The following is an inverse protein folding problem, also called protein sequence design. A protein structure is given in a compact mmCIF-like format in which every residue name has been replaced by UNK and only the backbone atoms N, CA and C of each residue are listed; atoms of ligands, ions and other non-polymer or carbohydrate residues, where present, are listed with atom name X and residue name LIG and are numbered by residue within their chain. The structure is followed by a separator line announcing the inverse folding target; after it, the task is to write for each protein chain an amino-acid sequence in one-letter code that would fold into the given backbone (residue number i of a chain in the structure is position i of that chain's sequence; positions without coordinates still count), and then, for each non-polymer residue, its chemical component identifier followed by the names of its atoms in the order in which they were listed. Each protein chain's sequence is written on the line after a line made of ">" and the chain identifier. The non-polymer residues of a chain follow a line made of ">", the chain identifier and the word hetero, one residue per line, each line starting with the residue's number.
data_IF_559576332642
#
_entry.id   IF_559576332642
#
_cell.length_a   1.000
_cell.length_b   1.000
_cell.length_c   1.000
_cell.angle_alpha   90.00
_cell.angle_beta   90.00
_cell.angle_gamma   90.00
#
_symmetry.space_group_name_H-M   'P 1'
#
loop_
_entity.id
_entity.type
_entity.pdbx_description
1 polymer ?
#
# COMPACT_ATOMS: atom_id res chain seq x y z
N UNK A 1 -21.83 19.86 46.98
CA UNK A 1 -21.44 19.29 45.35
C UNK A 1 -21.45 20.70 44.97
N UNK A 2 -19.86 20.91 44.21
CA UNK A 2 -19.29 22.23 44.20
C UNK A 2 -19.94 22.78 43.02
N UNK A 3 -20.94 23.57 42.79
CA UNK A 3 -21.61 24.68 41.27
C UNK A 3 -20.35 24.64 40.71
N UNK A 4 -19.62 23.64 39.54
CA UNK A 4 -18.34 23.72 38.33
C UNK A 4 -18.61 24.13 37.44
N UNK A 5 -20.28 25.26 37.06
CA UNK A 5 -20.93 25.46 35.88
C UNK A 5 -21.35 26.91 36.41
N UNK A 6 -19.97 27.82 36.59
CA UNK A 6 -20.89 29.54 36.26
C UNK A 6 -21.05 29.70 35.26
N UNK A 7 -22.61 30.53 34.94
CA UNK A 7 -22.78 30.98 33.28
C UNK A 7 -21.71 31.38 32.84
N UNK A 8 -21.16 30.67 31.29
CA UNK A 8 -20.45 31.36 30.65
C UNK A 8 -21.53 32.49 30.17
N UNK A 9 -20.80 33.43 30.42
CA UNK A 9 -21.43 34.38 29.19
C UNK A 9 -21.71 33.85 27.79
N UNK A 10 -22.32 34.47 27.20
CA UNK A 10 -23.06 34.22 25.89
C UNK A 10 -22.17 34.41 25.06
N UNK A 11 -20.91 35.20 24.93
CA UNK A 11 -19.89 35.51 24.22
C UNK A 11 -19.12 34.28 23.95
N UNK A 12 -19.11 34.06 25.79
CA UNK A 12 -17.92 32.97 26.29
C UNK A 12 -18.34 31.56 25.78
N UNK A 13 -19.45 30.75 25.32
CA UNK A 13 -20.06 30.25 24.65
C UNK A 13 -20.11 29.95 23.13
N UNK A 14 -20.06 31.22 22.78
CA UNK A 14 -20.18 31.37 21.48
C UNK A 14 -18.82 30.96 20.94
N UNK A 15 -17.63 31.73 21.50
CA UNK A 15 -16.22 31.71 21.29
C UNK A 15 -15.76 30.35 21.47
N UNK A 16 -16.39 29.54 22.74
CA UNK A 16 -16.04 28.06 22.93
C UNK A 16 -16.57 27.07 21.72
N UNK A 17 -17.63 27.47 21.08
CA UNK A 17 -18.85 26.38 20.08
C UNK A 17 -17.71 26.92 18.83
N UNK A 18 -17.32 28.33 18.58
CA UNK A 18 -16.55 28.36 17.64
C UNK A 18 -15.15 27.81 17.29
N UNK A 19 -14.20 27.68 18.67
CA UNK A 19 -13.26 26.64 18.42
C UNK A 19 -13.34 25.78 18.27
N UNK A 20 -14.38 24.87 19.13
CA UNK A 20 -14.91 23.50 19.07
C UNK A 20 -15.30 23.32 17.76
N UNK A 21 -16.32 24.15 16.48
CA UNK A 21 -16.22 23.84 15.06
C UNK A 21 -14.70 23.77 14.57
N UNK A 22 -13.96 25.08 14.68
CA UNK A 22 -12.57 25.07 14.20
C UNK A 22 -11.71 23.49 14.54
N UNK A 23 -11.76 23.35 15.74
CA UNK A 23 -10.51 21.70 15.84
C UNK A 23 -11.36 20.86 15.11
N UNK A 24 -13.20 20.53 15.05
CA UNK A 24 -13.52 19.57 14.06
C UNK A 24 -13.51 19.74 12.39
N UNK A 25 -13.32 20.68 12.07
CA UNK A 25 -13.01 21.26 11.14
C UNK A 25 -11.51 20.58 10.83
N UNK A 26 -10.60 21.27 11.11
CA UNK A 26 -9.24 20.99 11.38
C UNK A 26 -9.07 19.41 11.61
N UNK A 27 -9.83 18.79 12.11
CA UNK A 27 -9.83 17.04 12.35
C UNK A 27 -10.11 16.21 11.24
N UNK A 28 -11.19 16.98 10.64
CA UNK A 28 -11.72 16.11 9.41
C UNK A 28 -11.03 16.40 8.12
N UNK A 29 -10.52 17.42 7.83
CA UNK A 29 -9.41 18.23 7.06
C UNK A 29 -7.87 17.15 6.94
N UNK A 30 -7.67 16.71 7.78
CA UNK A 30 -6.74 15.67 8.61
C UNK A 30 -7.10 14.58 7.98
N UNK A 31 -8.21 14.21 8.51
CA UNK A 31 -8.61 12.85 8.01
C UNK A 31 -8.60 12.28 6.50
N UNK A 32 -9.24 13.61 6.20
CA UNK A 32 -9.57 13.19 4.19
C UNK A 32 -8.23 13.55 3.68
N UNK A 33 -6.89 14.64 4.29
CA UNK A 33 -5.81 14.60 3.58
C UNK A 33 -4.79 12.76 3.47
N UNK A 34 -5.49 12.76 5.17
CA UNK A 34 -4.11 11.15 5.36
C UNK A 34 -5.09 9.78 4.21
N UNK A 35 -6.62 9.97 4.08
CA UNK A 35 -6.87 9.33 3.42
C UNK A 35 -6.85 9.37 1.90
N UNK A 36 -6.49 10.60 1.62
CA UNK A 36 -6.03 10.28 -0.10
C UNK A 36 -4.92 10.20 -0.32
N UNK A 37 -4.18 10.65 0.56
CA UNK A 37 -2.55 9.75 0.44
C UNK A 37 -2.26 8.58 0.91
N UNK A 38 -3.05 7.58 1.23
CA UNK A 38 -3.22 6.31 1.48
C UNK A 38 -3.71 5.79 -0.16
N UNK A 39 -4.69 6.63 -0.54
CA UNK A 39 -5.10 5.81 -1.66
C UNK A 39 -4.54 6.24 -3.07
N UNK A 40 -3.95 7.51 -3.28
CA UNK A 40 -2.79 7.54 -4.27
C UNK A 40 -1.85 6.28 -4.31
N UNK A 41 -1.20 6.21 -2.74
CA UNK A 41 0.04 4.81 -2.66
C UNK A 41 -0.71 3.86 -3.01
N UNK A 42 -1.41 3.39 -2.48
CA UNK A 42 -2.23 2.43 -2.74
C UNK A 42 -2.50 2.25 -4.41
N UNK A 43 -2.79 2.93 -4.85
CA UNK A 43 -3.02 3.07 -6.28
C UNK A 43 -1.60 2.50 -7.34
N UNK A 44 -0.53 3.25 -6.65
CA UNK A 44 0.71 3.46 -7.14
C UNK A 44 1.38 1.90 -6.81
N UNK A 45 1.18 1.17 -5.71
CA UNK A 45 1.57 0.36 -5.20
C UNK A 45 0.98 -1.10 -5.51
N UNK A 46 -0.30 -1.13 -6.53
CA UNK A 46 -1.20 -1.49 -7.22
C UNK A 46 -0.44 -1.77 -8.60
N UNK A 47 0.08 -0.33 -8.95
CA UNK A 47 0.62 -0.64 -10.68
C UNK A 47 1.92 -0.87 -10.67
N UNK A 48 2.92 -0.66 -9.46
CA UNK A 48 4.41 -1.26 -8.95
C UNK A 48 4.04 -2.91 -9.28
N UNK A 49 2.95 -3.63 -8.64
CA UNK A 49 2.93 -5.00 -8.68
C UNK A 49 2.04 -5.63 -9.65
N UNK A 50 1.45 -4.49 -10.68
CA UNK A 50 1.54 -5.01 -12.05
C UNK A 50 2.72 -4.63 -13.03
N UNK A 51 3.60 -4.12 -12.77
CA UNK A 51 4.71 -3.90 -13.49
C UNK A 51 6.13 -4.97 -13.05
N UNK A 52 5.77 -5.66 -12.02
CA UNK A 52 6.76 -6.03 -11.61
C UNK A 52 6.20 -7.94 -11.82
N UNK A 53 4.37 -8.26 -12.16
CA UNK A 53 4.15 -9.40 -13.01
C UNK A 53 4.57 -9.33 -14.37
N UNK A 54 3.90 -7.93 -15.15
CA UNK A 54 4.73 -8.23 -16.41
C UNK A 54 6.26 -8.44 -16.88
N UNK A 55 6.99 -7.87 -15.73
CA UNK A 55 8.55 -7.80 -15.93
C UNK A 55 8.85 -9.47 -15.91
N UNK A 56 7.98 -10.03 -14.74
CA UNK A 56 8.56 -11.79 -14.52
C UNK A 56 8.15 -12.54 -15.28
N UNK A 57 7.02 -12.51 -15.95
CA UNK A 57 7.14 -13.60 -17.36
C UNK A 57 8.09 -12.89 -18.80
N UNK A 58 8.49 -11.77 -18.93
CA UNK A 58 9.00 -11.07 -19.75
C UNK A 58 10.34 -11.59 -19.25
N UNK A 59 11.21 -11.83 -18.62
CA UNK A 59 12.16 -12.40 -17.78
C UNK A 59 12.15 -13.85 -18.27
N UNK A 60 10.74 -14.32 -17.80
CA UNK A 60 10.72 -16.16 -18.36
C UNK A 60 11.40 -16.09 -19.69
N UNK A 61 10.25 -14.73 -20.56
CA UNK A 61 10.53 -15.36 -22.22
C UNK A 61 12.18 -15.32 -22.86
N UNK A 62 13.20 -14.81 -21.82
CA UNK A 62 14.25 -14.29 -22.27
C UNK A 62 15.37 -15.24 -21.73
N UNK A 63 14.90 -16.42 -21.04
CA UNK A 63 15.75 -17.63 -20.61
C UNK A 63 15.88 -18.43 -21.92
N UNK A 64 17.24 -18.30 -21.91
CA UNK A 64 18.37 -18.14 -20.76
C UNK A 64 18.72 -16.79 -21.09
N UNK A 65 18.53 -16.66 -20.07
CA UNK A 65 19.33 -14.71 -19.69
C UNK A 65 20.51 -14.36 -20.21
N UNK A 66 20.68 -13.24 -20.72
CA UNK A 66 21.68 -12.37 -21.22
C UNK A 66 22.33 -11.27 -21.13
N UNK A 67 23.14 -10.44 -21.32
CA UNK A 67 23.71 -9.14 -20.68
C UNK A 67 22.52 -8.06 -20.71
N UNK A 68 21.37 -8.41 -21.69
CA UNK A 68 20.33 -7.72 -22.13
C UNK A 68 19.53 -7.85 -20.43
N UNK A 69 19.21 -9.22 -19.88
CA UNK A 69 18.52 -9.75 -19.32
C UNK A 69 18.59 -8.78 -17.75
N UNK A 70 20.24 -8.95 -17.99
CA UNK A 70 20.57 -8.13 -16.88
C UNK A 70 20.22 -6.49 -15.79
N UNK A 71 19.84 -6.19 -17.12
CA UNK A 71 18.82 -4.92 -17.24
C UNK A 71 17.25 -4.62 -16.76
N UNK A 72 16.77 -5.84 -17.41
CA UNK A 72 15.72 -6.17 -16.93
C UNK A 72 15.29 -6.46 -15.12
N UNK A 73 16.31 -7.75 -14.78
CA UNK A 73 16.72 -7.92 -13.86
C UNK A 73 17.09 -6.81 -12.65
N UNK A 74 18.02 -5.85 -12.82
CA UNK A 74 18.25 -4.73 -12.22
C UNK A 74 17.24 -3.89 -12.67
N UNK A 75 16.01 -3.34 -12.85
CA UNK A 75 14.67 -3.29 -13.02
C UNK A 75 14.07 -2.72 -11.94
N UNK A 76 13.67 -4.69 -11.48
CA UNK A 76 12.83 -5.37 -11.67
C UNK A 76 13.37 -5.03 -9.61
N UNK A 77 14.38 -5.34 -9.77
CA UNK A 77 15.09 -4.86 -8.14
C UNK A 77 15.12 -3.46 -7.71
N UNK A 78 14.71 -2.36 -8.07
CA UNK A 78 14.54 -1.62 -8.27
C UNK A 78 13.12 -1.84 -7.54
N UNK A 79 12.03 -1.73 -8.79
CA UNK A 79 10.85 -1.58 -8.23
C UNK A 79 10.35 -1.97 -6.92
N UNK A 80 11.08 -3.71 -6.79
CA UNK A 80 10.48 -4.29 -6.12
C UNK A 80 11.20 -3.53 -4.53
N UNK A 81 12.24 -3.13 -4.51
CA UNK A 81 12.82 -2.29 -3.44
C UNK A 81 12.57 -0.34 -3.10
N UNK A 82 11.33 -0.26 -4.12
CA UNK A 82 11.24 1.08 -4.22
C UNK A 82 10.68 1.93 -3.02
N UNK A 83 11.29 2.97 -2.51
CA UNK A 83 10.29 4.03 -1.59
C UNK A 83 8.94 3.86 -1.40
N UNK A 84 8.20 4.18 -2.30
CA UNK A 84 7.26 4.47 -2.69
C UNK A 84 6.35 3.22 -2.20
N UNK A 85 6.54 2.48 -2.78
CA UNK A 85 6.43 0.34 -2.77
C UNK A 85 6.41 0.37 -1.23
N UNK A 86 7.06 0.65 -0.56
CA UNK A 86 7.36 0.41 1.03
C UNK A 86 6.61 0.97 1.91
N UNK A 87 6.37 2.48 1.63
CA UNK A 87 6.09 3.33 2.21
C UNK A 87 4.31 3.19 2.25
N UNK A 88 3.76 2.58 1.28
CA UNK A 88 2.81 1.94 0.50
C UNK A 88 1.85 1.06 1.59
N UNK A 89 2.83 -0.08 1.43
CA UNK A 89 2.79 -1.16 2.32
C UNK A 89 2.81 -1.11 3.88
N UNK A 90 3.74 -0.30 4.33
CA UNK A 90 3.95 0.29 5.84
C UNK A 90 2.47 0.41 6.21
N UNK A 91 2.47 1.85 5.18
CA UNK A 91 0.74 2.40 5.68
C UNK A 91 -0.28 1.36 6.11
N UNK A 92 -0.24 0.20 5.03
CA UNK A 92 -1.83 -0.64 5.54
C UNK A 92 -1.13 -1.20 6.15
N UNK A 93 -0.07 -1.94 6.39
CA UNK A 93 0.21 -2.80 7.35
C UNK A 93 0.74 -4.45 6.66
N UNK A 94 1.26 -3.69 5.72
CA UNK A 94 1.47 -5.28 4.31
C UNK A 94 2.88 -5.11 4.30
N UNK A 95 3.81 -4.94 5.44
CA UNK A 95 5.18 -5.18 5.84
C UNK A 95 5.58 -7.01 6.16
N UNK A 96 4.33 -7.98 6.01
CA UNK A 96 4.93 -8.94 6.32
C UNK A 96 5.12 -9.56 4.83
N UNK A 97 3.67 -9.39 3.78
CA UNK A 97 3.85 -9.84 2.71
C UNK A 97 4.85 -9.14 2.12
N UNK A 98 5.37 -8.06 1.83
CA UNK A 98 6.28 -7.31 1.53
C UNK A 98 7.95 -8.28 1.69
N UNK A 99 7.76 -8.33 2.75
CA UNK A 99 8.95 -9.08 3.36
C UNK A 99 8.97 -10.59 2.51
N UNK A 100 8.07 -11.25 2.42
CA UNK A 100 7.77 -12.37 1.65
C UNK A 100 8.24 -12.76 0.61
N UNK A 101 7.57 -11.57 -0.52
CA UNK A 101 7.90 -11.05 -2.06
C UNK A 101 9.09 -11.11 -2.01
N UNK A 102 9.79 -10.39 -1.49
CA UNK A 102 11.55 -10.21 -1.28
C UNK A 102 12.05 -11.00 -0.90
N UNK A 103 11.89 -11.94 0.13
CA UNK A 103 12.53 -13.42 0.38
C UNK A 103 12.19 -14.46 -0.86
N UNK A 104 11.42 -14.47 -1.22
CA UNK A 104 11.13 -15.24 -2.48
C UNK A 104 11.77 -15.14 -3.74
N UNK A 105 11.81 -13.44 -4.43
CA UNK A 105 12.84 -12.76 -5.21
C UNK A 105 14.04 -13.26 -5.34
N UNK A 106 14.44 -12.95 -3.53
CA UNK A 106 15.89 -13.43 -3.49
C UNK A 106 16.42 -14.69 -3.73
N UNK A 107 15.85 -14.95 -2.69
CA UNK A 107 16.11 -16.72 -2.60
C UNK A 107 15.80 -17.89 -3.06
N UNK A 108 14.70 -17.92 -3.91
CA UNK A 108 14.03 -18.75 -5.14
C UNK A 108 14.20 -18.29 -6.52
N UNK A 109 13.42 -16.88 -7.08
CA UNK A 109 13.69 -16.60 -8.16
C UNK A 109 14.31 -16.52 -8.77
N UNK A 110 15.06 -15.44 -8.19
CA UNK A 110 16.22 -15.42 -9.31
C UNK A 110 17.53 -15.88 -9.04
N UNK A 111 17.91 -16.60 -8.27
CA UNK A 111 18.45 -17.91 -8.59
C UNK A 111 18.43 -18.71 -9.68
N UNK A 112 17.09 -19.46 -9.56
CA UNK A 112 16.24 -19.78 -10.65
C UNK A 112 16.36 -19.29 -12.47
N UNK A 113 15.99 -18.38 -12.48
CA UNK A 113 16.11 -17.57 -13.19
C UNK A 113 17.38 -17.60 -14.32
N UNK A 114 18.70 -16.88 -13.40
CA UNK A 114 19.90 -17.27 -13.63
C UNK A 114 20.39 -18.50 -13.98
N UNK A 115 19.68 -19.39 -13.61
CA UNK A 115 20.70 -21.20 -14.03
C UNK A 115 19.45 -21.92 -14.90
N UNK A 116 18.45 -21.17 -15.34
CA UNK A 116 17.72 -21.75 -16.13
C UNK A 116 17.91 -21.77 -17.61
N UNK A 117 17.86 -22.66 -18.25
CA UNK A 117 17.82 -23.63 -19.57
C UNK A 117 17.17 -22.86 -20.65
N UNK A 118 15.96 -23.60 -20.06
CA UNK A 118 14.31 -23.09 -20.89
C UNK A 118 13.56 -22.76 -20.16
N UNK A 119 12.55 -22.02 -20.52
CA UNK A 119 11.82 -21.02 -19.68
C UNK A 119 10.95 -22.09 -18.75
N UNK A 120 10.79 -23.28 -18.86
CA UNK A 120 10.10 -24.31 -18.39
C UNK A 120 10.22 -24.89 -17.29
N UNK A 121 12.11 -24.74 -17.16
CA UNK A 121 13.07 -24.87 -15.86
C UNK A 121 12.55 -23.54 -14.61
N UNK A 122 12.13 -22.96 -15.13
CA UNK A 122 11.76 -21.16 -14.08
C UNK A 122 9.90 -21.15 -14.09
N UNK A 123 9.47 -21.44 -14.71
CA UNK A 123 7.95 -21.00 -15.29
C UNK A 123 7.23 -21.45 -13.60
N UNK A 124 7.58 -22.69 -13.48
CA UNK A 124 6.82 -22.55 -11.65
C UNK A 124 7.16 -21.56 -10.62
N UNK A 125 8.67 -20.81 -11.04
CA UNK A 125 8.88 -20.15 -9.59
C UNK A 125 8.31 -18.71 -10.21
N UNK A 126 8.24 -18.18 -11.42
CA UNK A 126 7.50 -17.35 -11.76
C UNK A 126 6.49 -17.04 -11.95
N UNK A 127 5.36 -18.28 -12.14
CA UNK A 127 4.06 -18.49 -11.38
C UNK A 127 3.75 -17.81 -10.23
N UNK A 128 4.60 -19.02 -9.40
CA UNK A 128 4.51 -18.64 -7.48
C UNK A 128 4.49 -17.15 -7.24
N UNK A 129 5.60 -16.78 -7.57
CA UNK A 129 6.30 -15.17 -7.81
C UNK A 129 5.48 -14.30 -8.26
N UNK A 130 4.40 -14.41 -8.89
CA UNK A 130 3.36 -13.60 -9.71
C UNK A 130 2.09 -13.82 -9.14
N UNK A 131 1.53 -15.04 -8.14
CA UNK A 131 0.65 -15.35 -7.18
C UNK A 131 1.02 -14.36 -5.96
N UNK A 132 1.76 -14.58 -5.64
CA UNK A 132 2.67 -13.67 -4.37
C UNK A 132 1.91 -11.94 -4.60
N UNK A 133 2.41 -11.51 -6.18
CA UNK A 133 1.70 -10.08 -6.17
C UNK A 133 0.21 -9.63 -6.01
N UNK A 134 -0.18 -10.91 -6.92
CA UNK A 134 -1.92 -10.64 -7.05
C UNK A 134 -2.32 -10.87 -5.41
N UNK A 135 -1.67 -11.77 -4.52
CA UNK A 135 -2.33 -11.59 -3.36
C UNK A 135 -1.90 -10.30 -2.78
N UNK A 136 -0.61 -9.56 -3.11
CA UNK A 136 -0.22 -8.07 -2.46
C UNK A 136 -1.43 -7.38 -2.88
N UNK A 137 -1.82 -7.33 -4.20
CA UNK A 137 -2.74 -6.09 -4.60
C UNK A 137 -4.03 -6.55 -4.07
N UNK A 138 -4.48 -7.76 -3.79
CA UNK A 138 -6.14 -8.18 -2.68
C UNK A 138 -6.08 -8.35 -1.89
N UNK A 139 -5.02 -8.14 -0.61
CA UNK A 139 -4.68 -7.48 0.34
C UNK A 139 -4.77 -6.27 0.60
N UNK A 140 -3.97 -5.11 -0.42
CA UNK A 140 -4.40 -3.61 0.06
C UNK A 140 -5.35 -3.56 -0.87
N UNK A 141 -6.11 -3.86 -1.11
CA UNK A 141 -7.78 -3.69 -1.62
C UNK A 141 -8.62 -4.04 -0.62
N UNK A 142 -8.30 -4.95 -0.04
CA UNK A 142 -8.99 -5.44 1.54
C UNK A 142 -8.75 -4.34 2.68
N UNK A 143 -7.72 -3.81 2.51
CA UNK A 143 -7.21 -2.93 3.59
C UNK A 143 -7.43 -1.86 3.36
N UNK A 144 -7.73 -1.24 2.09
CA UNK A 144 -8.45 -0.37 1.27
C UNK A 144 -9.61 0.22 2.10
N UNK A 145 -10.52 -1.00 1.38
CA UNK A 145 -12.21 -1.19 1.56
C UNK A 145 -12.25 -0.95 3.27
N UNK A 146 -11.23 -1.71 4.06
CA UNK A 146 -11.77 -1.81 5.57
C UNK A 146 -11.86 -0.07 6.44
N UNK A 147 -10.80 0.54 5.61
CA UNK A 147 -10.33 1.70 6.12
C UNK A 147 -11.42 2.58 5.91
N UNK A 148 -12.47 2.94 4.70
CA UNK A 148 -13.30 3.39 4.06
C UNK A 148 -14.35 2.95 4.64
N UNK A 149 -14.73 2.11 5.00
CA UNK A 149 -15.75 1.46 5.59
C UNK A 149 -15.97 2.04 7.30
N UNK A 150 -14.41 1.70 7.82
CA UNK A 150 -13.87 2.86 9.09
C UNK A 150 -14.58 4.30 8.98
N UNK A 151 -13.65 5.14 8.08
CA UNK A 151 -14.40 6.38 7.86
C UNK A 151 -15.77 6.55 7.40
N UNK A 152 -16.57 5.74 7.04
CA UNK A 152 -17.43 6.29 7.10
C UNK A 152 -18.49 5.86 8.23
N UNK A 153 -18.04 5.03 8.69
CA UNK A 153 -18.76 5.10 9.93
C UNK A 153 -18.51 5.80 10.77
N UNK A 154 -17.30 6.94 11.12
CA UNK A 154 -17.05 7.83 11.96
C UNK A 154 -17.92 9.08 11.62
N UNK A 155 -17.74 9.27 9.91
CA UNK A 155 -18.64 10.56 9.58
C UNK A 155 -19.83 10.08 9.40
N UNK A 156 -20.25 8.84 8.96
CA UNK A 156 -21.72 8.24 8.81
C UNK A 156 -22.93 8.66 10.01
N UNK A 157 -22.40 8.39 11.31
CA UNK A 157 -23.09 8.73 12.61
C UNK A 157 -23.23 10.42 12.82
N UNK A 158 -22.95 11.03 12.22
CA UNK A 158 -23.35 12.15 11.84
C UNK A 158 -23.88 12.94 10.66
N UNK A 159 -25.07 12.34 9.68
CA UNK A 159 -25.87 12.44 8.85
C UNK A 159 -27.17 12.07 9.88
N UNK A 160 -28.52 12.94 9.78
CA UNK A 160 -29.26 13.66 10.26
C UNK A 160 -30.28 12.88 9.32
#
# INVERSE_FOLDING_TARGET
>A
MKRLLAPLSIVNQVALLMLLLGVLGIAGMSISAWMSQSIQGNAHAINKAGSLRMQSYRLLSQVPLDAQSDILMQGLDQDETSRDLQLALEREGLTPQLLTLRDYWLNQLQPRLRQAQHPADAAPQVAHFVSLLDKLVSDIDHQTERRLLMVTLVQGDLSP
#
